data_IF_688258744963
#
_entry.id   IF_688258744963
#
_cell.length_a   1.000
_cell.length_b   1.000
_cell.length_c   1.000
_cell.angle_alpha   90.00
_cell.angle_beta   90.00
_cell.angle_gamma   90.00
#
_symmetry.space_group_name_H-M   'P 1'
#
loop_
_entity.id
_entity.type
_entity.pdbx_description
1 polymer ?
#
# COMPACT_ATOMS: atom_id res chain seq x y z
N UNK A 1 5.95 -28.58 7.55
CA UNK A 1 6.00 -27.04 7.48
C UNK A 1 5.18 -26.90 6.17
N UNK A 2 3.60 -27.02 6.11
CA UNK A 2 2.87 -26.57 5.22
C UNK A 2 3.40 -25.12 4.97
N UNK A 3 3.54 -24.70 3.41
CA UNK A 3 4.05 -23.38 2.71
C UNK A 3 2.98 -22.67 3.13
N UNK A 4 2.81 -21.54 3.88
CA UNK A 4 1.98 -20.76 3.87
C UNK A 4 0.84 -20.58 2.32
N UNK A 5 0.20 -19.80 2.68
CA UNK A 5 -0.89 -19.87 1.44
C UNK A 5 0.15 -18.59 0.22
N UNK A 6 1.05 -18.11 0.68
CA UNK A 6 2.01 -16.70 -0.34
C UNK A 6 2.57 -17.74 -0.65
N UNK A 7 2.84 -18.97 -0.44
CA UNK A 7 3.85 -19.69 -1.33
C UNK A 7 2.82 -20.29 -1.98
N UNK A 8 1.68 -20.31 -2.57
CA UNK A 8 1.04 -21.07 -3.41
C UNK A 8 1.00 -20.04 -4.79
N UNK A 9 0.77 -21.44 -5.79
CA UNK A 9 0.47 -20.81 -7.35
C UNK A 9 1.75 -21.11 -8.34
N UNK A 10 2.07 -20.59 -9.35
CA UNK A 10 2.75 -21.17 -10.47
C UNK A 10 3.77 -20.37 -10.15
N UNK A 11 5.33 -20.38 -10.68
CA UNK A 11 6.30 -19.92 -10.94
C UNK A 11 7.30 -19.71 -12.37
N UNK A 12 7.50 -18.65 -12.67
CA UNK A 12 7.60 -17.47 -11.46
C UNK A 12 6.43 -16.70 -11.08
N UNK A 13 6.71 -16.27 -9.96
CA UNK A 13 5.82 -15.35 -9.04
C UNK A 13 5.98 -13.90 -9.68
N UNK A 14 5.05 -12.86 -10.49
CA UNK A 14 4.63 -11.48 -10.73
C UNK A 14 4.05 -11.06 -9.01
N UNK A 15 4.93 -9.99 -8.75
CA UNK A 15 4.30 -9.31 -7.99
C UNK A 15 4.22 -7.26 -8.50
N UNK A 16 3.16 -7.41 -8.11
CA UNK A 16 2.80 -5.52 -8.58
C UNK A 16 3.11 -5.17 -7.33
N UNK A 17 4.37 -4.01 -7.86
CA UNK A 17 5.42 -3.41 -7.13
C UNK A 17 4.51 -1.96 -6.91
N UNK A 18 3.90 -1.86 -5.82
CA UNK A 18 2.85 -0.53 -5.28
C UNK A 18 1.12 -0.96 -6.44
N UNK A 19 0.93 -1.75 -6.80
CA UNK A 19 -0.17 -2.17 -7.70
C UNK A 19 0.77 -2.47 -9.11
N UNK A 20 -0.79 -1.66 -10.07
CA UNK A 20 -0.71 -1.56 -11.51
C UNK A 20 -0.85 0.06 -11.81
N UNK A 21 -0.10 0.78 -12.04
CA UNK A 21 0.58 1.95 -12.42
C UNK A 21 0.37 2.09 -13.91
N UNK A 22 0.59 1.16 -15.03
CA UNK A 22 0.15 1.18 -15.87
C UNK A 22 -1.22 1.46 -16.81
N UNK A 23 -2.01 1.38 -16.01
CA UNK A 23 -3.46 1.53 -16.22
C UNK A 23 -3.68 3.03 -16.44
N UNK A 24 -3.26 4.26 -15.23
CA UNK A 24 -2.92 5.68 -14.90
C UNK A 24 -3.41 5.79 -13.49
N UNK A 25 -3.52 4.26 -12.99
CA UNK A 25 -4.03 4.26 -11.25
C UNK A 25 -2.47 4.93 -10.59
N UNK A 26 -2.32 5.80 -9.60
CA UNK A 26 -1.44 6.00 -8.70
C UNK A 26 -0.76 4.96 -7.64
N UNK A 27 0.40 5.10 -7.59
CA UNK A 27 0.86 4.09 -6.77
C UNK A 27 0.67 3.67 -5.15
N UNK A 28 0.70 2.53 -4.51
CA UNK A 28 0.23 2.54 -3.10
C UNK A 28 -1.59 3.11 -3.35
N UNK A 29 -2.20 3.01 -4.22
CA UNK A 29 -3.45 2.89 -4.20
C UNK A 29 -4.86 1.81 -4.37
N UNK A 30 -5.95 1.71 -3.37
CA UNK A 30 -6.81 0.62 -3.98
C UNK A 30 -6.81 0.67 -5.49
N UNK A 31 -7.31 1.73 -6.08
CA UNK A 31 -7.32 1.06 -7.48
C UNK A 31 -5.92 0.68 -8.51
N UNK A 32 -4.63 1.50 -8.30
CA UNK A 32 -3.44 0.55 -8.44
C UNK A 32 -3.58 -1.45 -8.40
N UNK A 33 -4.36 -1.32 -7.07
CA UNK A 33 -4.05 -2.46 -6.57
C UNK A 33 -5.23 -3.68 -7.32
N UNK A 34 -6.36 -3.05 -7.62
CA UNK A 34 -7.38 -3.52 -7.92
C UNK A 34 -7.29 -4.04 -9.68
N UNK A 35 -6.78 -2.54 -10.47
CA UNK A 35 -6.17 -2.94 -11.28
C UNK A 35 -5.05 -4.25 -11.65
N UNK A 36 -4.43 -4.23 -11.01
CA UNK A 36 -3.28 -5.21 -11.01
C UNK A 36 -3.79 -6.78 -10.89
N UNK A 37 -4.92 -6.56 -9.77
CA UNK A 37 -5.54 -8.05 -9.72
C UNK A 37 -6.85 -8.49 -10.76
N UNK A 38 -7.18 -7.57 -11.57
CA UNK A 38 -8.15 -7.63 -12.35
C UNK A 38 -7.21 -8.04 -13.94
N UNK A 39 -5.62 -8.33 -13.82
CA UNK A 39 -4.85 -8.79 -14.73
C UNK A 39 -4.81 -10.23 -14.18
N UNK A 40 -5.07 -10.65 -13.27
CA UNK A 40 -4.42 -11.89 -12.68
C UNK A 40 -3.38 -11.64 -11.98
N UNK A 41 -2.86 -10.72 -11.39
CA UNK A 41 -1.42 -11.10 -10.13
C UNK A 41 -2.37 -10.81 -8.78
N UNK A 42 -1.61 -11.86 -8.50
CA UNK A 42 -2.35 -12.87 -7.38
C UNK A 42 -1.23 -12.15 -5.70
N UNK A 43 0.09 -11.59 -6.41
CA UNK A 43 0.92 -10.96 -5.59
C UNK A 43 0.85 -9.64 -5.50
N UNK A 44 1.07 -8.78 -4.18
CA UNK A 44 1.20 -7.74 -4.94
C UNK A 44 2.22 -7.01 -3.23
N UNK A 45 2.76 -6.23 -3.98
CA UNK A 45 3.72 -5.46 -3.27
C UNK A 45 3.22 -4.00 -2.53
N UNK A 46 3.53 -3.59 -1.49
CA UNK A 46 2.88 -2.54 -0.96
C UNK A 46 4.21 -1.88 0.16
N UNK A 47 4.14 -0.52 -0.02
CA UNK A 47 4.84 -0.18 0.87
C UNK A 47 4.14 0.69 2.47
N UNK A 48 4.43 0.62 3.50
CA UNK A 48 3.63 0.73 4.77
C UNK A 48 4.37 1.74 5.72
N UNK A 49 4.02 3.00 5.72
CA UNK A 49 4.46 3.90 6.65
C UNK A 49 3.46 4.16 8.07
N UNK A 50 3.63 4.53 9.19
CA UNK A 50 2.55 4.61 10.12
C UNK A 50 2.20 6.54 10.42
N UNK A 51 1.44 6.68 10.23
CA UNK A 51 0.89 8.15 10.39
C UNK A 51 0.91 8.75 12.27
N UNK A 52 1.25 9.97 12.56
CA UNK A 52 0.97 10.23 13.72
C UNK A 52 -0.13 9.88 14.77
N UNK A 53 -1.92 9.75 14.22
CA UNK A 53 -2.30 8.47 14.70
C UNK A 53 -2.38 7.25 15.00
N UNK A 54 -1.05 6.62 14.58
CA UNK A 54 -1.06 5.56 14.66
C UNK A 54 -1.91 4.09 13.68
N UNK A 55 -1.98 4.95 12.06
CA UNK A 55 -3.01 4.48 10.93
C UNK A 55 -1.62 3.80 10.13
N UNK A 56 -1.64 2.13 9.92
CA UNK A 56 -1.06 2.53 8.54
C UNK A 56 -1.49 2.53 7.12
N UNK A 57 -0.80 3.49 6.79
CA UNK A 57 -1.36 4.17 5.33
C UNK A 57 0.46 3.29 4.33
N UNK A 58 -0.45 3.34 3.15
CA UNK A 58 0.07 2.61 2.04
C UNK A 58 0.58 4.00 1.09
N UNK A 59 2.25 3.95 1.44
CA UNK A 59 2.89 5.06 0.92
C UNK A 59 4.56 4.73 0.95
N UNK A 60 5.04 4.91 -0.26
CA UNK A 60 6.76 4.76 -0.46
C UNK A 60 7.87 5.72 0.12
N UNK A 61 7.61 6.67 -0.15
CA UNK A 61 8.25 7.77 0.62
C UNK A 61 8.29 8.10 2.22
N UNK A 62 9.54 8.67 2.56
CA UNK A 62 9.36 9.34 4.25
C UNK A 62 8.49 10.72 4.18
N UNK A 63 8.51 10.87 3.09
CA UNK A 63 8.16 12.81 3.32
C UNK A 63 7.23 12.92 1.61
N UNK A 64 6.37 13.78 1.80
CA UNK A 64 4.95 14.15 0.48
C UNK A 64 5.21 14.62 -1.09
N UNK A 65 7.14 14.90 -0.68
CA UNK A 65 7.20 15.88 -1.80
C UNK A 65 7.16 15.29 -3.39
N UNK A 66 7.56 14.35 -3.38
CA UNK A 66 7.29 13.28 -4.31
C UNK A 66 6.07 12.71 -5.47
N UNK A 67 5.40 12.80 -4.74
CA UNK A 67 3.88 12.66 -5.09
C UNK A 67 3.03 13.57 -5.19
N UNK A 68 3.29 14.32 -4.31
CA UNK A 68 1.84 15.51 -3.99
C UNK A 68 3.02 16.85 -4.26
N UNK A 69 4.40 16.99 -4.16
CA UNK A 69 4.62 18.42 -4.48
C UNK A 69 4.53 19.33 -2.86
N UNK A 70 4.22 18.56 -2.29
CA UNK A 70 3.66 19.45 -0.37
C UNK A 70 5.37 18.69 0.34
N UNK A 71 5.23 19.86 1.52
CA UNK A 71 6.07 19.68 2.20
C UNK A 71 5.54 18.55 3.68
N UNK A 72 6.30 18.24 4.01
CA UNK A 72 5.71 17.13 5.00
C UNK A 72 6.46 15.76 5.30
N UNK A 73 6.37 15.14 6.55
CA UNK A 73 6.30 13.96 6.37
C UNK A 73 5.20 12.78 6.72
N UNK A 74 4.93 11.92 6.20
CA UNK A 74 3.94 10.74 6.78
C UNK A 74 3.95 10.93 8.40
N UNK A 75 5.01 10.37 8.63
CA UNK A 75 4.85 10.14 10.52
C UNK A 75 4.42 11.63 11.17
N UNK A 76 4.61 12.53 10.75
CA UNK A 76 4.36 13.51 11.34
C UNK A 76 2.79 14.21 11.09
N UNK A 77 2.37 13.75 10.20
CA UNK A 77 0.95 13.55 9.58
C UNK A 77 -0.63 12.64 9.96
N UNK A 78 -1.48 13.10 10.28
CA UNK A 78 -2.79 12.13 10.59
C UNK A 78 -3.43 11.05 9.72
N UNK A 79 -4.07 10.48 9.37
CA UNK A 79 -4.69 9.92 8.40
C UNK A 79 -5.55 10.56 7.85
N UNK A 80 -6.36 11.57 8.51
CA UNK A 80 -7.58 12.46 8.11
C UNK A 80 -6.55 13.41 7.12
N UNK A 81 -5.52 13.71 7.64
CA UNK A 81 -4.61 14.84 6.84
C UNK A 81 -4.16 14.60 5.38
N UNK A 82 -4.04 13.25 5.98
CA UNK A 82 -3.06 12.56 4.46
C UNK A 82 -4.19 12.23 3.38
N UNK A 83 -5.67 12.07 3.82
CA UNK A 83 -6.49 11.73 2.89
C UNK A 83 -7.29 13.14 2.31
N UNK A 84 -6.76 14.08 3.06
CA UNK A 84 -7.18 15.52 2.18
C UNK A 84 -6.29 15.85 1.01
N UNK A 85 -5.21 15.08 0.75
CA UNK A 85 -4.92 15.43 -0.18
C UNK A 85 -5.03 14.71 -1.60
N UNK A 86 -5.01 15.48 -2.79
CA UNK A 86 -5.33 14.65 -3.69
C UNK A 86 -4.02 14.16 -4.70
N UNK A 87 -4.44 12.89 -4.83
CA UNK A 87 -3.13 12.12 -5.35
C UNK A 87 -3.49 12.28 -6.68
N UNK A 88 -4.16 13.22 -7.63
CA UNK A 88 -4.61 13.26 -9.00
C UNK A 88 -5.83 11.72 -9.44
N UNK A 89 -6.28 11.84 -10.48
CA UNK A 89 -7.58 10.88 -10.71
C UNK A 89 -8.85 10.46 -9.76
N UNK A 90 -8.76 11.27 -9.19
CA UNK A 90 -9.68 10.77 -7.68
C UNK A 90 -9.50 10.05 -6.87
N UNK A 91 -8.05 9.34 -7.03
CA UNK A 91 -7.15 8.81 -5.63
C UNK A 91 -6.92 9.40 -4.23
N UNK A 92 -6.89 9.07 -3.46
CA UNK A 92 -6.93 8.85 -1.97
C UNK A 92 -5.69 8.14 -1.22
N UNK A 93 -5.12 8.43 -0.48
CA UNK A 93 -3.99 7.92 0.20
C UNK A 93 -5.26 6.61 1.36
N UNK A 94 -5.16 5.28 0.85
CA UNK A 94 -5.60 4.53 1.00
C UNK A 94 -4.62 3.29 2.23
N UNK A 95 -5.24 2.86 3.16
CA UNK A 95 -4.45 1.78 4.25
C UNK A 95 -4.37 0.56 4.41
N UNK A 96 -3.69 -0.13 4.84
CA UNK A 96 -2.94 -2.01 4.58
C UNK A 96 -4.70 -2.05 5.28
N UNK A 97 -5.17 -2.06 5.97
CA UNK A 97 -6.56 -2.42 6.68
C UNK A 97 -7.40 -2.24 5.37
N UNK A 98 -7.43 -1.33 4.41
CA UNK A 98 -8.61 -1.22 3.34
C UNK A 98 -8.20 -2.30 2.13
N UNK A 99 -6.98 -2.05 2.09
CA UNK A 99 -6.61 -3.15 1.03
C UNK A 99 -6.68 -4.70 1.48
N UNK A 100 -6.40 -4.61 2.71
CA UNK A 100 -6.77 -6.43 3.36
C UNK A 100 -7.99 -6.45 2.78
N UNK A 101 -9.19 -5.56 3.61
CA UNK A 101 -10.56 -5.73 3.19
C UNK A 101 -11.14 -5.80 1.69
N UNK A 102 -10.24 -4.69 0.92
CA UNK A 102 -10.84 -4.86 -0.43
C UNK A 102 -10.21 -6.21 -1.40
N UNK A 103 -9.12 -6.53 -0.97
CA UNK A 103 -8.27 -7.90 -1.63
C UNK A 103 -8.44 -8.75 -0.81
N UNK A 104 -9.11 -9.52 -0.31
CA UNK A 104 -8.50 -10.26 1.09
C UNK A 104 -7.97 -11.72 0.21
N UNK A 105 -8.51 -12.40 -1.08
CA UNK A 105 -7.64 -13.62 -1.22
C UNK A 105 -6.08 -12.83 -1.95
N UNK A 106 -5.85 -11.76 -1.84
CA UNK A 106 -4.21 -11.15 -2.45
C UNK A 106 -2.91 -12.19 -1.72
N UNK A 107 -1.78 -11.83 -2.01
CA UNK A 107 -0.69 -12.35 -1.53
C UNK A 107 0.21 -11.21 -1.25
N UNK A 108 0.17 -10.12 -0.01
CA UNK A 108 1.20 -9.32 -0.08
C UNK A 108 2.52 -9.05 0.40
N UNK A 109 2.97 -8.65 0.01
CA UNK A 109 4.19 -8.87 0.27
C UNK A 109 4.55 -6.73 0.96
N UNK A 110 4.61 -7.24 2.35
CA UNK A 110 4.35 -5.80 3.04
C UNK A 110 6.21 -5.06 3.06
N UNK A 111 6.42 -4.26 2.46
CA UNK A 111 7.51 -3.09 2.94
C UNK A 111 7.40 -2.41 4.29
N UNK A 112 7.70 -2.86 5.26
CA UNK A 112 7.59 -1.78 6.38
C UNK A 112 8.51 -0.43 6.69
N UNK A 113 7.87 0.39 6.40
CA UNK A 113 8.92 1.25 6.24
C UNK A 113 8.83 1.80 8.13
N UNK A 114 9.99 2.62 8.42
CA UNK A 114 10.21 3.33 9.68
C UNK A 114 10.22 2.11 10.86
N UNK A 115 11.12 2.43 11.91
CA UNK A 115 11.36 2.11 13.48
C UNK A 115 10.18 1.35 13.84
N UNK A 116 8.80 2.13 13.92
CA UNK A 116 7.64 2.14 14.92
C UNK A 116 6.50 1.17 13.94
N UNK A 117 6.71 1.25 12.81
CA UNK A 117 5.67 0.57 11.75
C UNK A 117 5.81 -1.09 11.99
N UNK A 118 6.57 -1.57 12.58
CA UNK A 118 6.46 -3.01 12.51
C UNK A 118 5.31 -3.51 13.54
N UNK A 119 5.31 -2.75 14.88
CA UNK A 119 4.51 -3.47 15.48
C UNK A 119 2.82 -3.02 15.22
N UNK A 120 2.80 -1.90 14.55
CA UNK A 120 1.26 -1.46 14.19
C UNK A 120 0.92 -2.30 13.07
N UNK A 121 1.91 -2.61 12.00
CA UNK A 121 1.71 -3.63 10.51
C UNK A 121 1.12 -5.18 11.19
N UNK A 122 1.66 -5.44 12.31
CA UNK A 122 1.34 -6.53 12.72
C UNK A 122 -0.28 -6.78 13.43
N UNK A 123 -0.52 -5.63 13.83
CA UNK A 123 -1.88 -5.40 14.11
C UNK A 123 -2.95 -5.17 13.65
N UNK A 124 -2.85 -4.90 11.95
CA UNK A 124 -3.44 -4.42 11.02
C UNK A 124 -4.24 -5.41 10.34
#
# INVERSE_FOLDING_TARGET
MTRGAWFSGDVPRVLAHRGWTGSGAVENTLDAFRAAWELGVTHLETDVHVTADGACVLWHDADLRRLTGRRGRVRDSTLAELRAIDLGSGARVATLAELLADLPDARLNIDVKGADAPAAVARA
#
